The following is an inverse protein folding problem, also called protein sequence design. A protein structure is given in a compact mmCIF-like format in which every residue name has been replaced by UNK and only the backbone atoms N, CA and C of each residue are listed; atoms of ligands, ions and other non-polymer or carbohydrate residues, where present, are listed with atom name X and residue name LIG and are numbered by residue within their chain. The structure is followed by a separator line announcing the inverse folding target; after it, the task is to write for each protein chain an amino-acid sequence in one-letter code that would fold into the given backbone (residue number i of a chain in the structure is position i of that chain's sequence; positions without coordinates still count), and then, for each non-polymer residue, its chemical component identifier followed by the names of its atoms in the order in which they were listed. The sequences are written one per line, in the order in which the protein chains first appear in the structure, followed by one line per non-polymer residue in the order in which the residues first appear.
data_IF_762121292175
#
_entry.id   IF_762121292175
#
_cell.length_a   1.000
_cell.length_b   1.000
_cell.length_c   1.000
_cell.angle_alpha   90.00
_cell.angle_beta   90.00
_cell.angle_gamma   90.00
#
_symmetry.space_group_name_H-M   'P 1'
#
loop_
_entity.id
_entity.type
_entity.pdbx_description
1 polymer ?
#
# COMPACT_ATOMS: atom_id res chain seq x y z
N UNK A 1 15.00 -4.03 34.03
CA UNK A 1 13.69 -3.08 33.65
C UNK A 1 13.22 -2.84 32.19
N UNK A 2 12.91 -3.85 31.38
CA UNK A 2 11.80 -3.59 30.14
C UNK A 2 11.04 -4.69 30.10
N UNK A 3 10.39 -5.49 31.06
CA UNK A 3 9.97 -6.78 30.80
C UNK A 3 8.48 -6.24 31.49
N UNK A 4 8.56 -5.29 31.88
CA UNK A 4 7.48 -4.48 33.07
C UNK A 4 5.99 -4.20 32.11
N UNK A 5 6.09 -3.76 31.08
CA UNK A 5 4.93 -3.27 30.17
C UNK A 5 4.05 -3.81 29.58
N UNK A 6 4.45 -5.35 29.15
CA UNK A 6 3.36 -6.09 28.28
C UNK A 6 2.54 -7.08 28.91
N UNK A 7 1.92 -7.17 30.18
CA UNK A 7 1.33 -7.86 30.70
C UNK A 7 0.52 -7.21 31.95
N UNK A 8 -0.77 -6.61 30.70
CA UNK A 8 -2.48 -6.91 32.12
C UNK A 8 -3.20 -7.29 31.13
N UNK A 9 -3.13 -8.45 31.93
CA UNK A 9 -4.27 -9.28 31.48
C UNK A 9 -5.41 -8.36 32.95
N UNK A 10 -6.82 -8.47 32.81
CA UNK A 10 -7.71 -9.17 33.46
C UNK A 10 -8.98 -8.63 32.92
N UNK A 11 -9.88 -9.45 32.53
CA UNK A 11 -11.37 -9.24 33.05
C UNK A 11 -12.14 -8.75 33.85
N UNK A 12 -13.00 -7.67 33.11
CA UNK A 12 -14.11 -6.76 33.52
C UNK A 12 -15.49 -7.11 32.85
N UNK A 13 -16.23 -7.99 33.50
CA UNK A 13 -17.77 -7.76 33.06
C UNK A 13 -18.16 -6.79 33.71
N UNK A 14 -19.14 -5.40 33.43
CA UNK A 14 -19.50 -5.02 34.20
C UNK A 14 -20.34 -4.02 33.13
N UNK A 15 -21.65 -4.04 33.90
CA UNK A 15 -22.90 -3.61 33.09
C UNK A 15 -22.83 -2.12 32.00
N UNK A 16 -23.84 -2.32 31.00
CA UNK A 16 -23.69 -1.22 30.11
C UNK A 16 -24.21 0.06 30.75
N UNK A 17 -23.57 0.76 31.40
CA UNK A 17 -24.03 2.24 31.81
C UNK A 17 -22.90 3.30 31.68
N UNK A 18 -23.43 4.04 30.34
CA UNK A 18 -22.29 5.44 30.25
C UNK A 18 -21.55 5.16 29.19
N UNK A 19 -21.89 4.99 27.83
CA UNK A 19 -21.22 5.85 27.11
C UNK A 19 -20.56 6.82 26.85
N UNK A 20 -19.06 6.82 27.25
CA UNK A 20 -18.11 7.72 27.26
C UNK A 20 -18.35 8.46 25.56
N UNK A 21 -18.34 9.85 25.72
CA UNK A 21 -18.51 10.86 24.15
C UNK A 21 -17.72 10.64 23.43
N UNK A 22 -16.43 10.07 23.60
CA UNK A 22 -15.20 9.46 22.55
C UNK A 22 -15.49 8.19 22.16
N UNK A 23 -16.36 7.08 22.75
CA UNK A 23 -16.93 6.02 22.15
C UNK A 23 -17.83 6.22 21.08
N UNK A 24 -19.16 6.87 21.30
CA UNK A 24 -20.42 7.25 20.26
C UNK A 24 -19.67 8.32 19.41
N UNK A 25 -18.82 9.44 19.07
CA UNK A 25 -18.20 9.81 18.27
C UNK A 25 -17.19 9.20 17.61
N UNK A 26 -16.45 7.77 18.04
CA UNK A 26 -15.80 7.06 17.26
C UNK A 26 -16.68 5.70 16.38
N UNK A 27 -17.80 5.55 17.16
CA UNK A 27 -18.06 4.73 16.34
C UNK A 27 -19.70 5.60 15.04
N UNK A 28 -19.92 6.74 15.48
CA UNK A 28 -20.46 7.54 14.21
C UNK A 28 -19.73 8.08 13.48
N UNK A 29 -18.07 8.28 13.39
CA UNK A 29 -17.07 8.21 12.52
C UNK A 29 -16.72 6.60 11.62
N UNK A 30 -16.90 5.97 12.19
CA UNK A 30 -16.63 4.14 11.57
C UNK A 30 -18.16 3.90 10.70
N UNK A 31 -18.83 4.02 11.13
CA UNK A 31 -20.48 4.79 10.62
C UNK A 31 -20.32 5.20 9.39
N UNK A 32 -20.03 6.10 9.64
CA UNK A 32 -19.81 7.33 8.42
C UNK A 32 -18.97 6.74 6.82
N UNK A 33 -17.89 5.89 7.71
CA UNK A 33 -17.12 5.60 6.95
C UNK A 33 -16.90 4.45 5.90
N UNK A 34 -17.97 3.04 6.84
CA UNK A 34 -18.39 2.10 6.30
C UNK A 34 -20.12 2.62 5.21
N UNK A 35 -20.67 3.13 5.64
CA UNK A 35 -21.60 3.51 4.92
C UNK A 35 -21.42 4.29 3.36
N UNK A 36 -20.13 5.47 3.66
CA UNK A 36 -19.90 6.19 2.19
C UNK A 36 -19.00 4.81 1.35
N UNK A 37 -18.35 3.85 1.88
CA UNK A 37 -17.35 2.75 1.11
C UNK A 37 -17.75 1.59 1.66
N UNK A 38 -18.75 1.01 1.07
CA UNK A 38 -19.31 -0.52 1.18
C UNK A 38 -18.43 -1.10 1.21
N UNK A 39 -17.82 -2.54 1.17
CA UNK A 39 -16.69 -3.24 0.44
C UNK A 39 -17.18 -3.57 -0.97
N UNK A 40 -17.92 -3.02 -1.78
CA UNK A 40 -18.13 -2.86 -3.17
C UNK A 40 -17.33 -1.69 -3.62
N UNK A 41 -17.51 -0.73 -3.23
CA UNK A 41 -16.38 0.80 -3.41
C UNK A 41 -15.16 0.33 -3.01
N UNK A 42 -15.01 -0.16 -1.47
CA UNK A 42 -13.92 -0.12 -1.10
C UNK A 42 -12.83 -1.12 -1.70
N UNK A 43 -13.25 -2.55 -2.00
CA UNK A 43 -12.57 -3.23 -3.22
C UNK A 43 -12.69 -2.28 -4.56
N UNK A 44 -13.48 -1.85 -5.23
CA UNK A 44 -13.08 -1.28 -6.07
C UNK A 44 -12.07 0.15 -6.57
N UNK A 45 -11.95 0.56 -5.55
CA UNK A 45 -11.44 1.71 -5.24
C UNK A 45 -9.61 1.29 -4.65
N UNK A 46 -9.11 0.48 -4.06
CA UNK A 46 -8.35 -0.42 -4.09
C UNK A 46 -7.77 -0.73 -5.00
N UNK A 47 -8.24 -1.81 -5.58
CA UNK A 47 -8.37 -2.61 -6.96
C UNK A 47 -7.75 -1.15 -7.95
N UNK A 48 -8.49 -0.23 -8.06
CA UNK A 48 -8.06 0.84 -9.45
C UNK A 48 -6.62 1.49 -8.72
N UNK A 49 -6.14 1.43 -7.36
CA UNK A 49 -5.09 2.10 -7.01
C UNK A 49 -4.16 1.28 -7.96
N UNK A 50 -3.61 0.06 -7.43
CA UNK A 50 -3.07 -1.08 -8.21
C UNK A 50 -3.33 -0.69 -9.50
N UNK A 51 -4.57 -0.38 -10.61
CA UNK A 51 -4.61 -1.05 -12.06
C UNK A 51 -3.63 0.46 -12.81
N UNK A 52 -4.11 2.00 -11.88
CA UNK A 52 -3.78 3.27 -12.31
C UNK A 52 -2.45 3.20 -12.31
N UNK A 53 -1.90 2.60 -11.45
CA UNK A 53 -0.03 2.47 -11.16
C UNK A 53 0.03 1.76 -11.80
N UNK A 54 -0.31 1.09 -12.85
CA UNK A 54 0.41 -0.35 -14.16
C UNK A 54 1.29 0.60 -14.80
N UNK A 55 0.56 1.67 -15.27
CA UNK A 55 0.83 2.39 -16.94
C UNK A 55 2.37 3.13 -16.21
N UNK A 56 2.62 3.12 -14.73
CA UNK A 56 4.08 3.50 -14.60
C UNK A 56 5.51 2.18 -15.06
N UNK A 57 5.55 1.15 -14.77
CA UNK A 57 6.12 0.32 -14.82
C UNK A 57 6.23 0.01 -16.52
N UNK A 58 5.04 0.00 -16.82
CA UNK A 58 4.78 -0.76 -18.53
C UNK A 58 5.25 0.44 -19.79
N UNK A 59 5.24 1.77 -19.16
CA UNK A 59 5.49 3.05 -19.59
C UNK A 59 6.61 3.64 -19.59
N UNK A 60 7.16 3.44 -18.84
CA UNK A 60 8.44 4.32 -18.47
C UNK A 60 9.74 3.39 -17.27
N UNK A 61 9.04 2.32 -17.38
CA UNK A 61 11.03 1.92 -17.24
C UNK A 61 11.21 0.54 -17.53
N UNK A 62 10.55 0.20 -18.88
CA UNK A 62 11.21 -0.52 -19.65
C UNK A 62 11.63 0.31 -21.20
N UNK A 63 12.43 1.04 -21.00
CA UNK A 63 12.88 2.42 -22.70
C UNK A 63 12.92 1.26 -23.48
N UNK A 64 13.62 0.33 -23.42
CA UNK A 64 14.38 -1.11 -24.68
C UNK A 64 13.66 -2.03 -24.70
N UNK A 65 13.62 -3.47 -25.54
CA UNK A 65 13.30 -4.48 -25.87
C UNK A 65 14.07 -5.07 -24.62
N UNK A 66 14.86 -4.94 -24.43
CA UNK A 66 16.34 -5.65 -23.65
C UNK A 66 15.48 -5.53 -22.40
N UNK A 67 14.92 -4.41 -21.89
CA UNK A 67 14.30 -3.72 -20.49
C UNK A 67 13.39 -4.38 -20.14
N UNK A 68 12.48 -4.66 -21.59
CA UNK A 68 10.71 -5.13 -21.34
C UNK A 68 10.99 -6.68 -21.35
N UNK A 69 12.09 -7.60 -21.45
CA UNK A 69 12.87 -8.67 -21.27
C UNK A 69 13.01 -8.95 -19.58
N UNK A 70 13.72 -7.89 -19.22
CA UNK A 70 14.40 -7.83 -17.86
C UNK A 70 13.43 -7.71 -16.64
N UNK A 71 12.10 -6.81 -16.86
CA UNK A 71 10.84 -7.08 -16.54
C UNK A 71 10.28 -8.20 -16.37
N UNK A 72 10.60 -8.76 -17.73
CA UNK A 72 9.64 -10.15 -17.53
C UNK A 72 10.26 -11.41 -16.87
N UNK A 73 11.81 -11.28 -16.64
CA UNK A 73 12.63 -12.16 -16.22
C UNK A 73 12.07 -12.32 -14.77
N UNK A 74 12.48 -10.43 -14.05
CA UNK A 74 11.99 -9.98 -12.68
C UNK A 74 10.77 -10.24 -12.22
N UNK A 75 9.76 -10.26 -12.61
CA UNK A 75 8.14 -10.85 -12.63
C UNK A 75 8.13 -12.43 -12.15
N UNK A 76 9.09 -13.32 -13.43
CA UNK A 76 9.04 -14.77 -13.52
C UNK A 76 9.81 -15.10 -12.05
N UNK A 77 10.70 -14.46 -11.93
CA UNK A 77 11.87 -14.95 -10.67
C UNK A 77 10.98 -14.83 -9.48
N UNK A 78 10.30 -13.53 -9.39
CA UNK A 78 9.43 -13.43 -7.86
C UNK A 78 8.45 -14.72 -7.99
N UNK A 79 7.60 -14.48 -8.90
CA UNK A 79 6.45 -15.66 -9.14
C UNK A 79 6.83 -17.10 -8.82
N UNK A 80 8.51 -17.67 -9.63
CA UNK A 80 9.14 -18.81 -9.17
C UNK A 80 9.26 -18.82 -7.50
N UNK A 81 9.69 -18.12 -6.77
CA UNK A 81 10.29 -18.07 -5.74
C UNK A 81 8.92 -17.73 -5.15
N UNK A 82 7.78 -17.14 -5.02
CA UNK A 82 6.54 -17.28 -4.77
C UNK A 82 5.71 -19.10 -4.48
N UNK A 83 5.88 -19.79 -5.76
CA UNK A 83 5.12 -20.85 -5.84
C UNK A 83 6.27 -21.92 -5.18
N UNK A 84 7.62 -22.09 -6.01
CA UNK A 84 8.46 -23.35 -5.42
C UNK A 84 9.15 -22.94 -4.22
N UNK A 85 9.19 -22.22 -3.69
CA UNK A 85 10.51 -22.28 -1.80
C UNK A 85 8.93 -22.14 -1.01
N UNK A 86 9.22 -22.67 0.12
CA UNK A 86 8.61 -22.85 1.61
C UNK A 86 9.27 -22.09 2.74
N UNK A 87 8.78 -21.74 3.56
CA UNK A 87 8.58 -20.96 5.07
C UNK A 87 9.41 -19.37 4.51
N UNK A 88 10.67 -19.22 5.27
CA UNK A 88 10.90 -17.39 5.07
C UNK A 88 10.89 -17.24 3.65
N UNK A 89 11.84 -17.57 2.95
CA UNK A 89 12.11 -17.77 1.41
C UNK A 89 10.76 -17.08 0.64
N UNK A 90 9.96 -17.92 0.79
CA UNK A 90 8.32 -17.47 0.08
C UNK A 90 8.24 -16.04 0.41
N UNK A 91 8.08 -15.90 1.94
CA UNK A 91 7.52 -14.44 2.19
C UNK A 91 8.44 -13.33 2.06
N UNK A 92 10.13 -13.07 1.49
CA UNK A 92 10.70 -12.45 0.54
C UNK A 92 10.42 -12.71 -0.72
N UNK A 93 9.50 -13.27 -1.13
CA UNK A 93 9.10 -13.64 -2.68
C UNK A 93 10.09 -12.24 -3.45
N UNK A 94 9.57 -11.20 -3.25
CA UNK A 94 10.01 -9.68 -3.61
C UNK A 94 11.15 -9.71 -3.38
N UNK A 95 11.50 -9.54 -2.33
CA UNK A 95 13.17 -9.23 -2.09
C UNK A 95 14.52 -10.28 -2.88
N UNK A 96 13.62 -11.73 -3.18
CA UNK A 96 14.84 -13.06 -3.50
C UNK A 96 14.72 -13.15 -5.07
N UNK A 97 12.82 -12.51 -5.28
CA UNK A 97 12.85 -12.27 -7.18
C UNK A 97 14.07 -11.09 -7.44
N UNK A 98 13.75 -9.99 -6.94
CA UNK A 98 14.50 -8.87 -7.24
C UNK A 98 16.34 -9.28 -7.44
N UNK A 99 17.07 -10.00 -6.13
CA UNK A 99 17.98 -10.49 -5.73
C UNK A 99 18.50 -11.29 -7.13
N UNK A 100 17.73 -12.44 -7.83
CA UNK A 100 17.95 -13.16 -8.62
C UNK A 100 17.67 -12.44 -10.18
N UNK A 101 16.87 -11.34 -10.41
CA UNK A 101 16.52 -10.46 -11.39
C UNK A 101 18.14 -9.54 -11.72
N UNK A 102 18.21 -8.94 -10.22
CA UNK A 102 19.77 -8.14 -10.80
C UNK A 102 21.00 -8.95 -11.01
N UNK A 103 21.19 -10.17 -10.54
CA UNK A 103 22.13 -11.09 -10.53
C UNK A 103 22.10 -10.96 -12.18
N UNK A 104 20.93 -12.20 -12.83
CA UNK A 104 21.06 -12.29 -14.09
C UNK A 104 20.87 -10.91 -14.99
N UNK A 105 20.41 -10.35 -14.47
CA UNK A 105 20.55 -8.69 -15.09
C UNK A 105 22.40 -8.45 -15.60
N UNK A 106 23.24 -8.79 -14.51
CA UNK A 106 24.60 -8.00 -13.87
C UNK A 106 25.07 -8.82 -14.93
N UNK A 107 24.99 -10.41 -14.47
CA UNK A 107 25.54 -11.28 -16.06
C UNK A 107 25.25 -11.05 -17.20
N UNK A 108 24.07 -10.69 -18.03
CA UNK A 108 23.73 -10.11 -19.20
C UNK A 108 24.49 -8.84 -19.96
N UNK A 109 24.51 -7.99 -18.73
CA UNK A 109 24.62 -6.63 -19.21
C UNK A 109 26.43 -6.40 -19.14
N UNK A 110 27.01 -7.21 -17.56
CA UNK A 110 28.62 -6.78 -17.52
C UNK A 110 29.21 -7.67 -18.07
N UNK A 111 28.45 -9.14 -18.24
CA UNK A 111 29.01 -10.42 -18.39
C UNK A 111 29.01 -10.36 -20.24
N UNK A 112 28.24 -10.19 -21.32
CA UNK A 112 27.53 -10.54 -22.52
C UNK A 112 27.93 -8.63 -23.33
N UNK A 113 27.53 -7.94 -22.04
CA UNK A 113 27.64 -6.41 -23.00
C UNK A 113 26.21 -6.17 -23.15
N UNK A 114 25.01 -7.08 -23.06
CA UNK A 114 23.46 -6.82 -23.47
C UNK A 114 22.78 -5.90 -22.87
N UNK A 115 23.10 -4.35 -22.92
CA UNK A 115 22.59 -3.37 -22.61
C UNK A 115 23.68 -2.83 -21.55
N UNK A 116 22.86 -1.55 -20.82
CA UNK A 116 23.18 -0.66 -19.96
C UNK A 116 24.43 -1.82 -18.53
N UNK A 117 25.66 -1.37 -18.30
CA UNK A 117 26.23 -1.90 -16.98
C UNK A 117 26.00 -1.82 -15.84
N UNK A 118 25.82 -2.41 -14.69
CA UNK A 118 25.38 -1.49 -13.62
C UNK A 118 26.53 -1.16 -12.81
N UNK A 119 26.13 0.21 -12.87
CA UNK A 119 27.02 1.04 -12.00
C UNK A 119 27.73 1.23 -10.50
N UNK A 120 28.24 0.46 -9.96
CA UNK A 120 28.65 0.03 -8.72
C UNK A 120 29.95 1.28 -8.14
N UNK A 121 29.87 2.33 -9.04
CA UNK A 121 30.92 3.78 -8.14
C UNK A 121 30.54 4.18 -7.16
N UNK A 122 29.34 4.52 -7.16
CA UNK A 122 28.56 4.97 -6.26
C UNK A 122 28.59 4.28 -5.11
N UNK A 123 28.23 3.35 -4.90
CA UNK A 123 28.35 2.42 -4.11
C UNK A 123 29.76 2.01 -3.39
N UNK A 124 30.77 1.84 -4.48
CA UNK A 124 32.10 1.65 -3.40
C UNK A 124 32.31 2.70 -2.44
N UNK A 125 31.95 4.22 -2.72
CA UNK A 125 32.37 5.74 -2.54
C UNK A 125 31.72 5.85 -1.00
N UNK A 126 30.19 5.13 -1.06
CA UNK A 126 29.11 5.97 -0.61
C UNK A 126 29.69 5.62 0.85
N UNK A 127 29.90 6.43 2.00
CA UNK A 127 29.77 6.18 3.43
C UNK A 127 28.71 5.67 4.50
N UNK A 128 29.22 4.49 5.70
CA UNK A 128 28.79 3.64 6.04
C UNK A 128 27.46 4.62 6.32
N UNK A 129 27.23 6.10 6.67
CA UNK A 129 27.07 6.56 7.89
C UNK A 129 26.68 8.05 7.69
N UNK A 130 25.65 8.06 7.49
CA UNK A 130 25.42 9.75 7.24
C UNK A 130 23.92 10.44 7.74
N UNK A 131 23.90 11.61 7.53
CA UNK A 131 22.60 12.05 7.09
C UNK A 131 21.16 11.82 5.97
N UNK A 132 20.38 11.83 5.82
CA UNK A 132 19.57 11.38 5.38
C UNK A 132 18.96 13.04 4.49
N UNK A 133 18.74 13.42 3.18
CA UNK A 133 18.32 14.51 2.40
C UNK A 133 16.97 14.65 2.88
N UNK A 134 16.99 16.30 3.83
CA UNK A 134 15.56 16.55 3.92
C UNK A 134 14.88 17.68 2.77
N UNK A 135 13.75 17.53 2.67
CA UNK A 135 13.39 18.62 1.90
C UNK A 135 12.21 19.83 2.68
N UNK A 136 11.83 20.70 2.54
CA UNK A 136 11.10 21.46 3.23
C UNK A 136 9.51 21.35 2.86
N UNK A 137 8.67 21.21 3.22
CA UNK A 137 7.49 21.26 2.43
C UNK A 137 6.91 22.92 1.93
N UNK A 138 6.48 22.73 1.35
CA UNK A 138 5.66 23.94 0.13
C UNK A 138 4.74 24.13 0.16
N UNK A 139 3.63 24.53 1.02
CA UNK A 139 1.87 24.65 1.06
C UNK A 139 1.71 25.54 -0.50
N UNK A 140 0.49 24.79 -1.15
CA UNK A 140 0.56 25.28 -2.60
C UNK A 140 -1.59 24.69 -2.43
N UNK A 141 -2.28 25.33 -2.65
CA UNK A 141 -3.46 24.62 -2.32
C UNK A 141 -3.70 24.16 -3.55
N UNK A 142 -3.51 24.24 -4.60
CA UNK A 142 -3.78 23.70 -6.05
C UNK A 142 -3.25 22.05 -5.78
N UNK A 143 -2.03 22.22 -5.01
CA UNK A 143 -1.60 20.68 -5.09
C UNK A 143 -1.77 19.91 -4.22
N UNK A 144 -2.34 21.07 -2.95
CA UNK A 144 -3.54 19.81 -1.47
C UNK A 144 -4.29 19.58 -2.36
N UNK A 145 -5.57 20.25 -2.91
CA UNK A 145 -6.74 20.03 -3.39
C UNK A 145 -6.46 18.69 -4.44
N UNK A 146 -5.22 18.56 -4.87
CA UNK A 146 -5.13 17.07 -6.10
C UNK A 146 -4.86 16.14 -5.72
N UNK A 147 -4.25 16.09 -3.90
CA UNK A 147 -3.74 14.40 -3.24
C UNK A 147 -5.10 14.79 -2.45
N UNK A 148 -5.77 15.56 -1.68
CA UNK A 148 -6.37 16.11 -0.65
C UNK A 148 -7.60 14.45 -0.57
N UNK A 149 -7.85 14.07 -1.77
CA UNK A 149 -9.04 12.49 -2.02
C UNK A 149 -8.08 11.39 -1.59
N UNK A 150 -7.17 11.09 -1.80
CA UNK A 150 -6.18 10.18 -1.46
C UNK A 150 -6.20 10.03 0.21
N UNK A 151 -6.28 11.32 0.77
CA UNK A 151 -6.52 10.71 2.07
C UNK A 151 -7.29 10.24 2.52
N UNK A 152 -8.61 10.11 1.62
CA UNK A 152 -9.91 9.53 2.12
C UNK A 152 -9.81 7.97 1.58
N UNK A 153 -8.83 7.32 0.44
CA UNK A 153 -8.90 6.44 0.44
C UNK A 153 -7.91 5.52 1.37
N UNK A 154 -7.03 6.40 1.74
CA UNK A 154 -5.94 5.70 2.47
C UNK A 154 -6.71 5.47 3.84
N UNK A 155 -8.07 6.03 4.21
CA UNK A 155 -8.49 5.60 5.63
C UNK A 155 -9.57 4.16 4.97
N UNK A 156 -10.04 4.61 3.82
CA UNK A 156 -10.81 3.32 3.34
C UNK A 156 -10.07 2.03 3.57
N UNK A 157 -8.48 2.27 2.85
CA UNK A 157 -7.87 0.79 3.20
C UNK A 157 -7.21 0.36 4.30
N UNK A 158 -7.15 1.14 5.12
CA UNK A 158 -6.36 1.15 6.70
C UNK A 158 -7.44 0.68 7.65
N UNK A 159 -8.87 1.07 7.05
CA UNK A 159 -9.53 -0.14 8.15
C UNK A 159 -9.67 -1.18 7.30
N UNK A 160 -9.92 -1.58 5.94
CA UNK A 160 -9.94 -2.81 5.35
C UNK A 160 -8.79 -3.95 6.08
N UNK A 161 -7.03 -2.92 6.40
CA UNK A 161 -6.24 -4.01 7.13
C UNK A 161 -6.40 -4.57 8.63
N UNK A 162 -7.31 -3.33 8.90
CA UNK A 162 -7.11 -3.49 10.45
C UNK A 162 -8.07 -4.58 10.67
N UNK A 163 -9.48 -4.72 9.66
CA UNK A 163 -10.58 -5.48 9.66
C UNK A 163 -10.06 -6.74 9.32
N UNK A 164 -8.87 -7.24 8.49
CA UNK A 164 -8.24 -8.15 8.13
C UNK A 164 -7.20 -8.68 9.38
N UNK A 165 -6.39 -7.96 10.26
CA UNK A 165 -5.63 -7.47 11.62
C UNK A 165 -6.65 -8.69 12.80
N UNK A 166 -8.19 -8.26 12.41
CA UNK A 166 -8.90 -8.13 13.35
C UNK A 166 -9.63 -9.81 13.22
N UNK A 167 -9.82 -10.13 12.06
CA UNK A 167 -9.65 -11.30 11.68
C UNK A 167 -9.10 -12.67 12.32
N UNK A 168 -7.90 -12.05 11.61
CA UNK A 168 -6.67 -13.14 12.10
C UNK A 168 -6.33 -13.67 13.36
N UNK A 169 -6.64 -12.60 14.29
CA UNK A 169 -6.18 -12.32 15.55
C UNK A 169 -7.19 -12.98 16.39
N UNK A 170 -8.63 -12.92 16.25
CA UNK A 170 -9.63 -12.78 16.95
C UNK A 170 -10.34 -12.09 17.95
N UNK A 171 -9.64 -10.89 18.02
CA UNK A 171 -9.92 -9.70 18.48
C UNK A 171 -10.75 -8.75 18.24
N UNK A 172 -11.16 -7.73 18.48
CA UNK A 172 -12.21 -6.63 17.86
C UNK A 172 -11.10 -5.70 18.75
N UNK A 173 -10.62 -4.83 17.30
CA UNK A 173 -9.86 -3.78 16.84
C UNK A 173 -10.93 -2.57 16.42
N UNK A 174 -12.01 -2.70 16.36
CA UNK A 174 -12.70 -1.56 16.26
C UNK A 174 -12.70 0.11 17.23
N UNK A 175 -12.12 -0.39 18.94
CA UNK A 175 -11.97 1.01 19.41
C UNK A 175 -10.77 1.38 19.06
N UNK A 176 -10.06 0.51 18.42
CA UNK A 176 -8.55 1.55 18.00
C UNK A 176 -8.66 1.96 17.00
N UNK A 177 -9.23 2.18 16.04
CA UNK A 177 -9.50 2.30 14.90
C UNK A 177 -9.36 3.84 14.42
N UNK A 178 -9.88 4.80 15.35
CA UNK A 178 -9.55 6.30 16.03
C UNK A 178 -7.71 6.61 16.29
N UNK A 179 -7.70 5.77 16.52
CA UNK A 179 -5.91 5.90 17.21
C UNK A 179 -5.45 5.25 16.06
N UNK A 180 -5.07 4.16 15.36
CA UNK A 180 -4.67 4.13 14.35
C UNK A 180 -4.87 4.96 12.84
N UNK A 181 -6.08 5.70 12.83
CA UNK A 181 -5.99 7.16 11.97
C UNK A 181 -5.43 7.61 12.31
N UNK A 182 -5.22 8.44 13.26
CA UNK A 182 -4.73 9.11 13.90
C UNK A 182 -3.09 8.83 13.76
N UNK A 183 -2.59 8.22 14.32
CA UNK A 183 -0.98 7.56 14.18
C UNK A 183 -0.68 7.41 12.34
N UNK A 184 -1.29 7.18 11.57
CA UNK A 184 -1.34 7.32 10.43
C UNK A 184 -0.97 8.76 9.80
N UNK A 185 -1.71 9.50 10.04
CA UNK A 185 -2.08 10.61 10.05
C UNK A 185 -0.90 11.43 10.13
N UNK A 186 -0.28 11.24 11.50
CA UNK A 186 0.86 11.54 12.11
C UNK A 186 2.43 11.08 11.01
N UNK A 187 2.37 9.60 11.08
CA UNK A 187 3.27 9.35 10.67
C UNK A 187 3.35 9.96 8.89
N UNK A 188 2.36 10.29 8.27
CA UNK A 188 2.25 10.89 6.87
C UNK A 188 2.33 12.45 6.92
N UNK A 189 2.32 13.01 7.85
CA UNK A 189 2.72 14.88 8.50
C UNK A 189 4.11 14.42 8.86
N UNK A 190 4.86 13.58 9.60
CA UNK A 190 6.28 13.83 10.02
C UNK A 190 7.12 13.04 8.70
N UNK A 191 6.27 12.57 7.81
CA UNK A 191 7.26 12.05 6.65
C UNK A 191 7.29 13.34 5.90
N UNK A 192 6.03 13.88 5.42
CA UNK A 192 5.84 15.11 4.76
C UNK A 192 6.56 16.56 5.20
N UNK A 193 6.83 16.25 6.22
CA UNK A 193 7.55 16.97 6.77
C UNK A 193 8.97 17.50 6.49
N UNK A 194 9.45 16.03 6.63
CA UNK A 194 10.84 15.71 5.69
C UNK A 194 10.97 15.66 4.38
N UNK A 195 10.64 16.03 3.75
CA UNK A 195 10.29 15.40 2.53
C UNK A 195 9.98 14.14 1.86
N UNK A 196 9.79 12.97 3.02
CA UNK A 196 9.23 11.97 2.27
C UNK A 196 7.49 11.91 1.92
N UNK A 197 7.50 10.81 1.45
CA UNK A 197 6.23 10.45 0.93
C UNK A 197 4.82 10.02 1.60
N UNK A 198 3.54 9.91 1.43
CA UNK A 198 2.59 10.04 2.21
C UNK A 198 2.65 8.10 2.75
N UNK A 199 2.41 8.03 4.05
CA UNK A 199 2.32 6.73 4.25
C UNK A 199 1.30 5.63 4.66
N UNK A 200 1.23 4.28 4.36
CA UNK A 200 0.17 3.51 5.39
C UNK A 200 0.80 1.95 5.94
N UNK A 201 -0.12 1.25 6.27
CA UNK A 201 -0.22 0.23 6.75
C UNK A 201 0.15 -0.92 5.43
N UNK A 202 1.19 -1.59 6.03
CA UNK A 202 1.68 -2.27 4.21
C UNK A 202 0.66 -4.16 4.54
N UNK A 203 -0.23 -4.48 3.57
CA UNK A 203 -0.85 -5.39 3.30
C UNK A 203 0.33 -6.59 3.48
N UNK A 204 1.60 -6.69 3.06
CA UNK A 204 2.43 -7.76 2.57
C UNK A 204 3.06 -8.24 4.32
N UNK A 205 3.16 -7.06 4.92
CA UNK A 205 3.40 -7.54 6.78
C UNK A 205 2.00 -8.30 7.13
N UNK A 206 0.80 -7.94 6.91
CA UNK A 206 -0.56 -8.89 7.26
C UNK A 206 -0.37 -9.98 6.67
N UNK A 207 0.16 -10.25 5.49
CA UNK A 207 0.56 -11.91 5.31
C UNK A 207 1.24 -12.42 6.06
N UNK A 208 2.29 -11.43 6.32
CA UNK A 208 3.38 -12.56 7.25
C UNK A 208 3.07 -12.90 8.69
N UNK A 209 2.54 -11.83 9.01
CA UNK A 209 1.75 -11.78 10.59
C UNK A 209 0.59 -13.24 10.49
N UNK A 210 -0.44 -13.50 9.52
CA UNK A 210 -1.16 -14.61 9.49
C UNK A 210 -0.39 -15.87 8.94
N UNK A 211 0.75 -16.18 8.32
CA UNK A 211 1.61 -16.90 8.41
C UNK A 211 2.67 -17.31 9.44
N UNK A 212 2.98 -16.54 10.18
CA UNK A 212 3.71 -16.69 11.12
C UNK A 212 3.24 -16.95 12.84
N UNK A 213 1.75 -16.16 12.33
CA UNK A 213 1.22 -16.08 13.89
C UNK A 213 1.65 -15.12 15.31
N UNK A 214 2.67 -14.64 14.95
CA UNK A 214 3.66 -13.35 15.76
C UNK A 214 2.46 -12.51 15.46
N UNK A 215 2.23 -11.86 16.20
CA UNK A 215 1.25 -10.44 16.41
C UNK A 215 2.03 -9.46 17.28
N UNK A 216 3.57 -10.17 17.69
CA UNK A 216 3.86 -9.18 18.40
C UNK A 216 4.03 -7.74 18.21
N UNK A 217 3.74 -6.62 18.60
CA UNK A 217 3.73 -5.03 18.41
C UNK A 217 5.42 -5.03 18.13
N UNK A 218 6.11 -6.13 19.54
CA UNK A 218 7.88 -5.25 19.55
C UNK A 218 8.95 -5.56 18.47
N UNK A 219 7.40 -6.96 17.46
CA UNK A 219 8.74 -6.58 16.14
C UNK A 219 8.84 -5.73 15.56
N UNK A 220 7.46 -4.78 15.38
CA UNK A 220 7.31 -3.54 14.54
C UNK A 220 8.37 -2.31 15.00
N UNK A 221 8.30 -2.36 16.45
CA UNK A 221 9.65 -1.55 16.61
C UNK A 221 10.46 -2.18 16.52
N UNK A 222 11.10 -3.39 16.36
CA UNK A 222 12.77 -3.52 16.40
C UNK A 222 12.70 -3.48 14.76
N UNK A 223 11.64 -3.77 13.94
CA UNK A 223 11.73 -3.35 11.86
C UNK A 223 11.59 -2.23 11.96
N UNK A 224 11.07 -1.33 12.94
CA UNK A 224 11.60 0.32 12.54
C UNK A 224 12.92 1.37 13.29
N UNK A 225 13.51 0.33 14.19
CA UNK A 225 14.77 1.07 14.55
C UNK A 225 16.07 0.31 13.57
N UNK A 226 15.47 -0.77 12.87
CA UNK A 226 16.19 -1.10 11.54
C UNK A 226 16.65 -0.61 10.39
N UNK A 227 14.95 -0.14 10.11
CA UNK A 227 14.50 1.27 8.95
C UNK A 227 15.46 2.25 9.63
N UNK A 228 15.50 2.66 10.40
CA UNK A 228 15.88 4.03 10.82
C UNK A 228 17.28 3.87 10.56
N UNK A 229 18.32 2.51 11.37
CA UNK A 229 19.40 2.68 11.06
C UNK A 229 19.94 2.79 9.78
N UNK A 230 18.91 1.86 8.60
CA UNK A 230 19.92 1.65 7.22
C UNK A 230 19.38 2.83 6.68
N UNK A 231 18.79 3.89 7.05
CA UNK A 231 18.41 5.09 6.59
C UNK A 231 19.34 6.26 7.08
N UNK A 232 20.16 6.03 7.86
CA UNK A 232 21.32 7.13 7.96
C UNK A 232 22.70 6.31 7.62
N UNK A 233 22.17 4.99 6.37
CA UNK A 233 23.51 4.28 6.16
C UNK A 233 23.16 4.89 4.08
N UNK A 234 23.99 5.91 3.78
CA UNK A 234 24.06 6.39 2.56
C UNK A 234 24.76 5.15 1.85
N UNK A 235 25.18 4.23 1.71
CA UNK A 235 25.72 3.09 1.28
C UNK A 235 24.48 2.19 1.02
N UNK A 236 23.94 2.21 1.77
CA UNK A 236 21.95 1.42 1.76
C UNK A 236 21.77 2.02 0.69
N UNK A 237 21.11 3.21 0.94
CA UNK A 237 20.89 3.87 -0.50
C UNK A 237 21.32 3.76 -1.44
N UNK A 238 22.98 3.73 -1.70
CA UNK A 238 23.85 3.43 -3.07
C UNK A 238 22.99 2.19 -3.57
N UNK A 239 22.94 0.93 -2.83
CA UNK A 239 22.71 -0.17 -3.05
C UNK A 239 20.96 -0.10 -3.73
N UNK A 240 20.01 0.50 -3.14
CA UNK A 240 19.55 0.31 -3.44
C UNK A 240 18.94 1.45 -5.04
N UNK A 241 19.84 1.89 -5.11
CA UNK A 241 20.01 2.54 -6.42
C UNK A 241 20.59 2.23 -7.51
N UNK A 242 21.88 1.12 -7.11
CA UNK A 242 22.34 0.40 -8.07
C UNK A 242 21.39 -0.78 -8.88
N UNK A 243 20.11 -0.73 -8.83
CA UNK A 243 19.21 -1.72 -8.93
C UNK A 243 18.88 -1.28 -10.46
N UNK A 244 18.76 -2.53 -11.50
CA UNK A 244 18.70 -1.31 -12.50
C UNK A 244 16.98 -1.55 -13.11
N UNK A 245 16.88 0.20 -13.44
CA UNK A 245 15.17 0.56 -13.57
C UNK A 245 14.10 -0.63 -14.00
N UNK A 246 14.94 -1.51 -15.20
CA UNK A 246 14.09 -2.49 -15.73
C UNK A 246 13.61 -4.02 -14.95
N UNK A 247 14.71 -4.22 -13.74
CA UNK A 247 14.16 -4.61 -12.38
C UNK A 247 13.22 -4.19 -11.32
N UNK A 248 13.51 -3.33 -11.32
CA UNK A 248 12.49 -2.49 -10.30
C UNK A 248 11.29 -2.18 -11.50
N UNK A 249 11.18 -1.87 -12.45
CA UNK A 249 9.75 -2.53 -13.36
C UNK A 249 9.42 -3.53 -13.50
N UNK A 250 9.86 -4.54 -13.55
CA UNK A 250 9.55 -5.91 -13.06
C UNK A 250 8.53 -6.58 -11.74
N UNK A 251 9.55 -5.82 -10.26
CA UNK A 251 9.07 -5.61 -9.51
C UNK A 251 7.63 -4.73 -9.10
N UNK A 252 7.55 -3.69 -9.51
CA UNK A 252 6.51 -2.80 -9.62
C UNK A 252 5.35 -3.35 -10.21
N UNK A 253 5.68 -4.18 -11.43
CA UNK A 253 4.51 -4.96 -11.63
C UNK A 253 4.14 -6.07 -10.72
N UNK A 254 4.68 -6.38 -10.27
CA UNK A 254 4.30 -7.51 -9.04
C UNK A 254 3.72 -6.86 -8.25
N UNK A 255 3.96 -5.93 -7.82
CA UNK A 255 3.67 -4.87 -6.22
C UNK A 255 2.04 -4.25 -6.63
N UNK A 256 2.09 -3.85 -7.56
CA UNK A 256 0.87 -3.13 -8.07
C UNK A 256 -0.46 -3.92 -8.50
N UNK A 257 -0.15 -4.90 -9.27
CA UNK A 257 -0.74 -6.45 -9.22
C UNK A 257 -1.54 -6.92 -7.86
N UNK A 258 -0.54 -7.05 -7.36
CA UNK A 258 -0.81 -7.71 -5.68
C UNK A 258 -1.90 -6.97 -5.11
N UNK A 259 -1.63 -5.22 -4.82
CA UNK A 259 -2.55 -4.54 -5.01
C UNK A 259 -4.05 -4.44 -4.97
N UNK A 260 -3.72 -4.43 -6.92
CA UNK A 260 -5.33 -4.57 -7.36
C UNK A 260 -5.98 -6.06 -6.79
N UNK A 261 -5.34 -7.30 -6.86
CA UNK A 261 -5.91 -8.58 -6.36
C UNK A 261 -6.14 -8.26 -4.94
N UNK A 262 -5.68 -6.96 -3.62
CA UNK A 262 -6.07 -7.06 -2.93
C UNK A 262 -7.30 -6.72 -2.37
N UNK A 263 -7.51 -5.36 -3.96
CA UNK A 263 -8.83 -4.85 -3.69
C UNK A 263 -10.22 -6.32 -4.38
N UNK A 264 -9.78 -7.03 -4.82
CA UNK A 264 -10.51 -8.09 -5.33
C UNK A 264 -10.71 -9.40 -4.18
N UNK A 265 -10.11 -9.39 -3.40
CA UNK A 265 -9.98 -9.75 -1.72
C UNK A 265 -10.65 -9.75 -0.90
N UNK A 266 -11.00 -8.44 -0.89
CA UNK A 266 -12.15 -7.34 -0.22
C UNK A 266 -13.32 -7.97 -0.37
N UNK A 267 -13.82 -7.61 -1.86
CA UNK A 267 -14.61 -8.32 -2.25
C UNK A 267 -15.26 -10.06 -1.67
N UNK A 268 -14.30 -10.47 -2.00
CA UNK A 268 -14.66 -11.91 -1.74
C UNK A 268 -14.92 -12.36 -0.47
N UNK A 269 -14.02 -12.28 0.32
CA UNK A 269 -13.73 -11.99 2.24
C UNK A 269 -15.49 -11.35 2.59
N UNK A 270 -15.48 -10.49 2.11
CA UNK A 270 -16.88 -9.91 2.07
C UNK A 270 -18.43 -10.18 1.80
N UNK A 271 -17.81 -11.47 0.77
CA UNK A 271 -19.22 -12.20 -0.06
C UNK A 271 -20.11 -10.55 -0.88
N UNK A 272 -19.67 -9.63 -1.76
CA UNK A 272 -20.07 -8.61 -2.34
C UNK A 272 -20.40 -9.71 -3.44
N UNK A 273 -21.93 -9.45 -3.53
CA UNK A 273 -23.07 -9.95 -4.74
C UNK A 273 -23.02 -9.29 -5.38
N UNK A 274 -22.41 -9.78 -6.89
CA UNK A 274 -22.25 -9.24 -8.05
C UNK A 274 -23.55 -9.69 -9.23
N UNK A 275 -24.40 -10.09 -8.71
CA UNK A 275 -25.52 -10.01 -9.35
C UNK A 275 -26.70 -8.99 -9.20
N UNK A 276 -26.44 -8.45 -7.77
CA UNK A 276 -26.87 -7.28 -7.69
C UNK A 276 -26.70 -6.15 -8.92
N UNK A 277 -26.84 -5.84 -10.04
CA UNK A 277 -26.56 -4.66 -10.79
C UNK A 277 -25.97 -3.85 -10.41
N UNK A 278 -26.93 -2.76 -9.20
CA UNK A 278 -26.23 -2.03 -8.62
C UNK A 278 -23.98 -1.86 -8.46
N UNK A 279 -24.08 -3.06 -7.51
CA UNK A 279 -22.47 -3.76 -7.21
C UNK A 279 -21.86 -3.96 -8.24
N UNK A 280 -22.38 -4.58 -8.92
CA UNK A 280 -22.03 -4.61 -10.14
C UNK A 280 -21.58 -3.14 -11.38
N UNK A 281 -22.33 -2.35 -11.58
CA UNK A 281 -22.10 -1.10 -12.36
C UNK A 281 -21.17 -0.60 -11.38
N UNK A 282 -21.13 -0.48 -10.34
CA UNK A 282 -20.18 0.18 -9.30
C UNK A 282 -18.99 0.14 -9.96
N UNK A 283 -18.65 -0.97 -9.56
CA UNK A 283 -17.53 -1.95 -9.75
C UNK A 283 -16.44 -1.67 -10.97
N UNK A 284 -17.70 -1.84 -12.00
CA UNK A 284 -17.47 -2.19 -13.51
C UNK A 284 -16.87 -0.35 -13.99
N UNK A 285 -17.32 0.52 -13.59
CA UNK A 285 -17.57 1.83 -13.87
C UNK A 285 -15.92 2.66 -13.13
N UNK A 286 -15.87 1.93 -11.68
CA UNK A 286 -15.00 2.59 -11.15
C UNK A 286 -13.38 2.17 -11.63
N UNK A 287 -13.34 0.44 -11.91
CA UNK A 287 -12.34 0.04 -12.72
C UNK A 287 -11.91 0.48 -13.69
N UNK A 288 -13.24 0.63 -14.61
CA UNK A 288 -12.44 1.48 -16.16
C UNK A 288 -12.10 3.23 -15.89
N UNK A 289 -13.04 4.05 -14.96
CA UNK A 289 -12.57 5.15 -14.76
C UNK A 289 -10.69 5.55 -14.06
N UNK A 290 -10.88 4.74 -12.90
CA UNK A 290 -9.44 4.64 -12.96
C UNK A 290 -8.16 4.15 -13.66
N UNK A 291 -8.77 3.16 -14.36
CA UNK A 291 -7.26 2.81 -15.01
C UNK A 291 -7.17 3.32 -15.93
N UNK A 292 -8.55 3.72 -16.57
CA UNK A 292 -8.07 4.68 -18.03
C UNK A 292 -7.78 6.09 -17.81
N UNK A 293 -7.71 6.30 -17.03
CA UNK A 293 -6.77 7.76 -16.09
C UNK A 293 -8.18 8.70 -16.86
N UNK A 294 -10.00 8.36 -16.52
CA UNK A 294 -10.52 9.39 -16.95
C UNK A 294 -10.69 10.50 -16.29
N UNK A 295 -10.08 11.50 -16.64
CA UNK A 295 -9.60 12.77 -16.00
C UNK A 295 -11.02 13.94 -16.01
N UNK A 296 -11.89 14.37 -15.09
CA UNK A 296 -12.60 15.29 -15.31
C UNK A 296 -12.30 17.07 -14.98
N UNK A 297 -12.80 17.59 -15.88
CA UNK A 297 -11.99 19.27 -15.74
C UNK A 297 -13.17 20.11 -15.11
N UNK A 298 -12.97 20.89 -13.96
CA UNK A 298 -13.97 21.37 -13.43
C UNK A 298 -13.04 22.90 -14.06
N UNK A 299 -13.45 23.94 -14.96
CA UNK A 299 -12.25 25.13 -14.48
C UNK A 299 -10.97 24.49 -14.71
N UNK A 300 -9.70 25.25 -13.72
CA UNK A 300 -8.65 25.02 -13.76
C UNK A 300 -8.47 23.95 -12.97
N UNK A 301 -9.23 23.44 -12.30
CA UNK A 301 -9.44 21.99 -11.33
C UNK A 301 -9.24 20.79 -12.08
N UNK A 302 -8.13 19.71 -12.20
CA UNK A 302 -8.31 18.41 -12.66
C UNK A 302 -8.56 17.46 -11.95
N UNK A 303 -9.68 16.65 -11.80
CA UNK A 303 -9.88 15.46 -10.98
C UNK A 303 -8.93 14.10 -11.65
N UNK A 304 -7.91 13.61 -11.41
CA UNK A 304 -7.29 12.73 -12.38
C UNK A 304 -8.23 11.49 -11.72
N UNK A 305 -7.65 10.34 -12.47
CA UNK A 305 -8.19 9.02 -12.68
C UNK A 305 -8.88 8.39 -11.48
N UNK A 306 -7.58 8.19 -10.70
CA UNK A 306 -7.81 7.80 -9.16
C UNK A 306 -9.23 8.57 -8.54
N UNK A 307 -9.03 10.08 -8.16
CA UNK A 307 -9.76 10.69 -7.87
C UNK A 307 -11.15 10.78 -8.60
N UNK A 308 -10.93 10.33 -9.86
CA UNK A 308 -13.08 10.45 -10.32
C UNK A 308 -13.21 9.03 -10.49
N UNK A 309 -12.19 8.17 -10.68
CA UNK A 309 -12.68 6.72 -9.98
C UNK A 309 -13.53 6.57 -8.43
N UNK A 310 -12.92 7.01 -7.06
CA UNK A 310 -12.86 7.17 -5.78
C UNK A 310 -14.29 8.12 -5.39
N UNK A 311 -14.42 9.01 -5.76
CA UNK A 311 -15.44 10.10 -6.01
C UNK A 311 -17.05 9.50 -6.97
N UNK A 312 -16.71 8.92 -8.10
CA UNK A 312 -17.39 8.51 -8.32
C UNK A 312 -17.97 7.30 -8.58
N UNK A 313 -17.34 6.20 -7.74
CA UNK A 313 -18.01 4.88 -6.61
C UNK A 313 -18.35 5.41 -5.56
N UNK A 314 -18.49 6.42 -4.98
CA UNK A 314 -19.06 6.98 -3.79
C UNK A 314 -20.28 7.57 -4.53
N UNK A 315 -20.83 8.45 -5.10
CA UNK A 315 -21.69 8.92 -5.52
C UNK A 315 -22.59 7.98 -6.79
N UNK A 316 -21.92 7.62 -7.84
CA UNK A 316 -22.47 6.23 -8.50
C UNK A 316 -23.14 4.95 -7.31
N UNK A 317 -22.49 5.06 -5.90
CA UNK A 317 -23.23 3.78 -5.12
C UNK A 317 -24.32 4.77 -4.43
N UNK A 318 -24.22 5.79 -3.83
CA UNK A 318 -24.93 6.89 -2.90
C UNK A 318 -26.33 6.97 -3.79
N UNK A 319 -26.37 7.20 -5.30
CA UNK A 319 -26.94 7.14 -5.96
C UNK A 319 -28.41 5.53 -6.02
N UNK A 320 -27.17 4.65 -6.45
CA UNK A 320 -28.29 3.68 -6.93
C UNK A 320 -28.64 2.50 -5.85
N UNK A 321 -28.11 3.49 -4.40
CA UNK A 321 -28.69 2.67 -2.93
C UNK A 321 -30.05 3.28 -2.71
N UNK A 322 -30.11 4.47 -3.52
CA UNK A 322 -31.97 5.72 -2.90
C UNK A 322 -32.89 4.38 -2.98
N UNK A 323 -32.79 3.70 -3.78
CA UNK A 323 -34.25 2.71 -4.13
C UNK A 323 -34.44 1.88 -3.31
N UNK A 324 -34.86 2.28 -1.80
CA UNK A 324 -35.82 1.49 -1.10
C UNK A 324 -36.86 2.48 -0.69
N UNK A 325 -37.96 3.01 -0.85
CA UNK A 325 -38.75 3.70 -0.54
C UNK A 325 -40.20 2.56 -0.92
#
# INVERSE_FOLDING_TARGET
LLVHFTNERHTRTTPMTGMEVEEVERDVAVHWIERLMPPVVTGAVVAVIGLNLAAVPIKNMAPTGFDSWMQAVTFVSVGLVAVYTRGMTQRLLILVGLIVASLIYAVLTNGLGLGKPIDLSALATAPLFGLPKFAAPVFEAQAMLLIAPVALILVAENLGHIKAVSAMTGRDLNPYLGRAFIGDGVATMVSGASGGTGVTTYAENIGVMAATRIYSTAMFVVAACVAIVLGFSPKFGALIQAIPLAVMGGVSIVVFGLIAVAGARIWVENRVDFSDNKNLLVAAITLILGTGEYTLKFGSFALGGIGTATFGAILLYALLNRRKA
#
